data_IF_562690453728
#
_entry.id   IF_562690453728
#
_cell.length_a   1.000
_cell.length_b   1.000
_cell.length_c   1.000
_cell.angle_alpha   90.00
_cell.angle_beta   90.00
_cell.angle_gamma   90.00
#
_symmetry.space_group_name_H-M   'P 1'
#
loop_
_entity.id
_entity.type
_entity.pdbx_description
1 polymer ?
#
# COMPACT_ATOMS: atom_id res chain seq x y z
N UNK A 1 -36.84 -61.59 -9.22
CA UNK A 1 -35.93 -60.35 -8.31
C UNK A 1 -35.72 -59.52 -9.51
N UNK A 2 -36.54 -59.48 -10.57
CA UNK A 2 -35.55 -58.37 -11.28
C UNK A 2 -36.56 -57.00 -11.31
N UNK A 3 -37.32 -56.92 -10.04
CA UNK A 3 -38.06 -55.47 -9.80
C UNK A 3 -37.60 -54.40 -9.26
N UNK A 4 -36.82 -54.85 -8.17
CA UNK A 4 -35.72 -54.14 -7.18
C UNK A 4 -34.78 -53.42 -8.34
N UNK A 5 -34.04 -53.70 -8.95
CA UNK A 5 -32.90 -53.40 -10.26
C UNK A 5 -33.26 -52.25 -10.98
N UNK A 6 -34.59 -52.53 -11.33
CA UNK A 6 -35.21 -50.96 -12.38
C UNK A 6 -35.16 -50.27 -11.63
N UNK A 7 -36.07 -50.32 -10.07
CA UNK A 7 -36.06 -48.98 -9.30
C UNK A 7 -34.59 -48.40 -8.64
N UNK A 8 -33.80 -48.88 -8.85
CA UNK A 8 -32.41 -48.63 -8.25
C UNK A 8 -31.40 -47.93 -9.42
N UNK A 9 -31.77 -48.43 -10.50
CA UNK A 9 -31.01 -47.72 -11.44
C UNK A 9 -31.95 -46.05 -12.48
N UNK A 10 -33.46 -46.26 -11.81
CA UNK A 10 -33.92 -45.09 -11.93
C UNK A 10 -33.74 -43.93 -10.66
N UNK A 11 -33.18 -44.23 -9.85
CA UNK A 11 -32.45 -43.35 -8.61
C UNK A 11 -31.28 -42.84 -9.07
N UNK A 12 -30.28 -43.65 -9.24
CA UNK A 12 -28.92 -43.50 -9.41
C UNK A 12 -28.68 -42.97 -10.75
N UNK A 13 -29.94 -43.09 -12.06
CA UNK A 13 -29.64 -41.75 -13.27
C UNK A 13 -30.47 -40.94 -12.73
N UNK A 14 -31.39 -40.54 -11.80
CA UNK A 14 -31.99 -38.84 -11.19
C UNK A 14 -30.53 -38.64 -9.84
N UNK A 15 -29.86 -39.08 -9.51
CA UNK A 15 -29.35 -38.51 -8.30
C UNK A 15 -27.74 -38.30 -9.51
N UNK A 16 -27.70 -38.66 -10.58
CA UNK A 16 -26.89 -38.46 -11.41
C UNK A 16 -27.03 -37.10 -12.25
N UNK A 17 -27.95 -36.70 -12.56
CA UNK A 17 -28.85 -35.69 -13.03
C UNK A 17 -28.85 -34.49 -12.11
N UNK A 18 -28.82 -35.02 -11.15
CA UNK A 18 -29.59 -33.63 -10.19
C UNK A 18 -27.94 -33.32 -9.87
N UNK A 19 -26.50 -34.33 -9.75
CA UNK A 19 -25.42 -33.84 -9.56
C UNK A 19 -24.55 -32.91 -10.73
N UNK A 20 -24.90 -33.28 -11.88
CA UNK A 20 -24.80 -32.68 -13.21
C UNK A 20 -25.77 -31.57 -13.28
N UNK A 21 -26.96 -31.03 -12.73
CA UNK A 21 -27.86 -29.60 -12.82
C UNK A 21 -26.90 -28.87 -11.54
N UNK A 22 -26.38 -29.44 -11.04
CA UNK A 22 -25.80 -28.72 -9.57
C UNK A 22 -24.31 -28.06 -9.76
N UNK A 23 -23.64 -28.96 -11.19
CA UNK A 23 -22.31 -28.37 -11.54
C UNK A 23 -22.71 -27.26 -12.41
N UNK A 24 -23.81 -27.27 -13.35
CA UNK A 24 -24.17 -26.49 -14.15
C UNK A 24 -24.27 -24.71 -13.54
N UNK A 25 -25.19 -24.70 -12.25
CA UNK A 25 -25.78 -23.79 -11.65
C UNK A 25 -24.31 -22.78 -10.58
N UNK A 26 -22.97 -23.51 -10.55
CA UNK A 26 -22.54 -22.65 -10.03
C UNK A 26 -21.41 -21.94 -10.94
N UNK A 27 -21.59 -22.19 -12.16
CA UNK A 27 -20.77 -21.72 -13.20
C UNK A 27 -21.15 -20.19 -13.19
N UNK A 28 -22.43 -19.75 -13.25
CA UNK A 28 -22.61 -18.30 -13.58
C UNK A 28 -22.56 -17.39 -12.10
N UNK A 29 -22.19 -17.61 -11.12
CA UNK A 29 -21.85 -16.71 -10.13
C UNK A 29 -20.66 -15.80 -10.38
N UNK A 30 -19.53 -16.49 -11.17
CA UNK A 30 -18.33 -15.96 -11.97
C UNK A 30 -18.48 -14.91 -12.85
N UNK A 31 -19.63 -14.73 -13.32
CA UNK A 31 -19.56 -13.68 -14.45
C UNK A 31 -20.11 -12.12 -14.05
N UNK A 32 -19.77 -12.07 -13.02
CA UNK A 32 -20.01 -10.13 -12.48
C UNK A 32 -18.60 -9.69 -12.82
N UNK A 33 -18.54 -9.47 -14.18
CA UNK A 33 -17.46 -8.53 -14.99
C UNK A 33 -18.31 -7.20 -14.69
N UNK A 34 -16.59 -6.13 -14.53
CA UNK A 34 -16.94 -5.20 -13.72
C UNK A 34 -17.90 -4.72 -14.23
N UNK A 35 -19.05 -3.96 -13.82
CA UNK A 35 -20.08 -2.91 -14.39
C UNK A 35 -19.95 -1.70 -14.44
N UNK A 36 -18.74 -0.87 -15.29
CA UNK A 36 -18.01 0.26 -16.06
C UNK A 36 -19.51 1.23 -16.01
N UNK A 37 -20.56 1.65 -15.30
CA UNK A 37 -21.58 2.50 -15.42
C UNK A 37 -21.03 4.00 -15.34
N UNK A 38 -21.12 4.48 -16.50
CA UNK A 38 -20.86 6.32 -16.37
C UNK A 38 -21.43 6.89 -17.91
N UNK A 39 -21.69 8.15 -17.82
CA UNK A 39 -22.65 9.19 -18.61
C UNK A 39 -21.29 9.35 -19.84
N UNK A 40 -20.28 9.20 -20.03
CA UNK A 40 -19.44 9.48 -21.26
C UNK A 40 -17.66 8.71 -20.62
N UNK A 41 -17.42 8.69 -21.56
CA UNK A 41 -16.03 8.13 -21.49
C UNK A 41 -15.06 8.90 -22.05
N UNK A 42 -13.94 8.72 -20.83
CA UNK A 42 -12.58 9.12 -20.98
C UNK A 42 -11.54 8.31 -21.14
N UNK A 43 -10.78 8.67 -22.36
CA UNK A 43 -9.65 7.85 -22.68
C UNK A 43 -8.21 8.98 -22.29
N UNK A 44 -7.62 8.68 -21.91
CA UNK A 44 -6.32 8.90 -22.02
C UNK A 44 -4.73 8.50 -21.82
N UNK A 45 -3.36 9.80 -21.82
CA UNK A 45 -2.25 8.94 -22.10
C UNK A 45 -1.76 9.74 -20.35
N UNK A 46 -1.20 9.05 -20.03
CA UNK A 46 -0.11 9.58 -18.73
C UNK A 46 1.24 9.80 -18.75
N UNK A 47 1.54 10.76 -18.80
CA UNK A 47 3.14 10.80 -18.85
C UNK A 47 3.82 12.01 -17.99
N UNK A 48 4.99 12.01 -17.97
CA UNK A 48 6.23 12.16 -17.13
C UNK A 48 6.12 13.66 -17.50
N UNK A 49 6.43 14.78 -16.62
CA UNK A 49 6.30 16.35 -17.22
C UNK A 49 7.62 16.37 -17.68
N UNK A 50 8.94 16.06 -17.30
CA UNK A 50 9.74 16.52 -17.79
C UNK A 50 10.49 15.43 -18.55
N UNK A 51 10.67 14.38 -18.58
CA UNK A 51 10.99 13.74 -19.69
C UNK A 51 10.17 13.00 -20.28
N UNK A 52 8.51 13.46 -20.79
CA UNK A 52 7.66 12.93 -21.17
C UNK A 52 7.36 11.31 -21.92
N UNK A 53 8.25 10.36 -21.01
CA UNK A 53 8.09 9.37 -21.56
C UNK A 53 6.65 9.20 -20.27
N UNK A 54 6.00 7.67 -21.00
CA UNK A 54 4.79 6.98 -20.48
C UNK A 54 4.90 6.47 -19.04
N UNK A 55 3.98 7.14 -18.14
CA UNK A 55 3.94 6.33 -17.22
C UNK A 55 3.18 5.01 -16.74
N UNK A 56 3.93 3.83 -17.19
CA UNK A 56 3.10 3.01 -16.97
C UNK A 56 2.54 2.28 -15.66
N UNK A 57 1.39 1.53 -15.81
CA UNK A 57 0.90 0.75 -14.36
C UNK A 57 0.30 1.86 -13.28
N UNK A 58 -0.15 3.16 -13.90
CA UNK A 58 -0.79 4.26 -13.51
C UNK A 58 -2.12 3.98 -12.56
N UNK A 59 -2.47 3.93 -11.68
CA UNK A 59 -3.98 4.27 -11.05
C UNK A 59 -4.91 5.97 -10.97
N UNK A 60 -5.64 5.39 -12.07
CA UNK A 60 -6.73 6.23 -12.16
C UNK A 60 -7.74 6.30 -10.95
N UNK A 61 -8.04 6.56 -10.28
CA UNK A 61 -9.51 6.59 -9.15
C UNK A 61 -10.37 7.50 -9.38
N UNK A 62 -11.33 7.10 -8.86
CA UNK A 62 -12.18 8.39 -8.81
C UNK A 62 -12.20 8.52 -7.89
N UNK A 63 -12.41 9.94 -6.98
CA UNK A 63 -12.20 10.32 -5.27
C UNK A 63 -13.57 9.95 -4.74
N UNK A 64 -15.08 9.92 -5.33
CA UNK A 64 -16.35 9.96 -5.28
C UNK A 64 -16.15 8.17 -4.52
N UNK A 65 -15.59 7.39 -5.44
CA UNK A 65 -15.94 5.90 -5.67
C UNK A 65 -14.88 5.51 -5.55
N UNK A 66 -15.16 4.00 -4.63
CA UNK A 66 -13.50 3.25 -5.14
C UNK A 66 -13.04 2.42 -5.94
N UNK A 67 -13.82 3.06 -7.31
CA UNK A 67 -13.24 2.33 -8.38
C UNK A 67 -12.38 2.74 -8.89
N UNK A 68 -11.45 2.22 -10.10
CA UNK A 68 -10.65 2.90 -10.25
C UNK A 68 -10.11 1.92 -11.31
N UNK A 69 -9.26 2.15 -12.80
CA UNK A 69 -8.71 1.60 -14.08
C UNK A 69 -7.25 1.82 -13.64
N UNK A 70 -6.29 0.83 -13.86
CA UNK A 70 -5.00 1.11 -14.20
C UNK A 70 -4.57 1.25 -15.42
N UNK A 71 -3.77 1.83 -16.20
CA UNK A 71 -2.87 1.98 -17.17
C UNK A 71 -1.95 1.35 -17.80
N UNK A 72 -2.30 1.36 -18.97
CA UNK A 72 -1.59 0.01 -19.87
C UNK A 72 0.14 0.64 -19.66
N UNK A 73 0.55 0.09 -20.10
CA UNK A 73 2.54 -0.09 -20.28
C UNK A 73 3.51 1.44 -21.09
N UNK A 74 2.01 1.75 -22.10
CA UNK A 74 2.31 3.17 -22.65
C UNK A 74 1.38 4.39 -21.76
N UNK A 75 1.39 3.73 -20.35
CA UNK A 75 0.12 4.53 -19.96
C UNK A 75 -1.01 5.14 -20.36
N UNK A 76 -1.62 4.75 -21.46
CA UNK A 76 -3.05 4.93 -22.02
C UNK A 76 -4.27 4.06 -21.19
N UNK A 77 -5.12 4.88 -20.70
CA UNK A 77 -6.42 4.35 -19.67
C UNK A 77 -7.55 4.76 -20.36
N UNK A 78 -8.61 4.07 -19.92
CA UNK A 78 -9.97 3.89 -20.54
C UNK A 78 -11.01 4.18 -19.15
N UNK A 79 -12.00 4.84 -18.83
CA UNK A 79 -13.25 4.74 -17.48
C UNK A 79 -13.81 5.45 -18.03
N UNK A 80 -15.78 4.98 -17.71
CA UNK A 80 -16.56 5.55 -17.32
C UNK A 80 -16.44 6.83 -16.10
N UNK A 81 -17.68 7.70 -16.80
CA UNK A 81 -17.53 8.94 -15.57
C UNK A 81 -18.50 9.07 -14.95
N UNK A 82 -19.12 10.12 -14.26
CA UNK A 82 -20.40 10.72 -14.25
C UNK A 82 -19.47 12.58 -13.84
N UNK A 83 -19.99 13.25 -14.52
CA UNK A 83 -19.87 14.76 -14.59
C UNK A 83 -19.05 15.36 -13.24
N UNK A 84 -20.14 14.74 -12.12
CA UNK A 84 -20.04 14.88 -10.99
C UNK A 84 -18.39 14.74 -10.22
N UNK A 85 -17.99 13.76 -11.06
CA UNK A 85 -17.08 12.82 -10.32
C UNK A 85 -15.39 13.72 -10.45
N UNK A 86 -14.57 13.29 -9.86
CA UNK A 86 -13.37 13.60 -9.54
C UNK A 86 -12.07 12.39 -10.16
N UNK A 87 -11.23 12.78 -10.92
CA UNK A 87 -10.08 11.60 -11.03
C UNK A 87 -8.92 11.68 -10.37
N UNK A 88 -8.12 11.11 -9.56
CA UNK A 88 -7.12 11.17 -8.88
C UNK A 88 -6.16 10.27 -9.68
N UNK A 89 -5.11 10.62 -10.27
CA UNK A 89 -4.15 10.04 -11.13
C UNK A 89 -3.39 9.78 -10.04
N UNK A 90 -2.48 8.27 -9.31
CA UNK A 90 -1.49 8.08 -8.82
C UNK A 90 -0.55 7.35 -8.89
N UNK A 91 0.86 7.24 -9.18
CA UNK A 91 1.63 6.36 -9.12
C UNK A 91 2.71 6.58 -8.43
N UNK A 92 3.51 4.78 -7.83
CA UNK A 92 4.97 4.96 -7.42
C UNK A 92 5.83 6.21 -7.85
N UNK A 93 6.35 7.37 -7.35
CA UNK A 93 7.33 7.87 -7.51
C UNK A 93 7.31 9.18 -8.27
N UNK A 94 5.61 9.39 -8.19
CA UNK A 94 5.22 10.89 -8.94
C UNK A 94 4.22 11.50 -7.64
N UNK A 95 3.94 12.68 -7.83
CA UNK A 95 3.09 13.41 -7.40
C UNK A 95 1.49 13.15 -7.82
N UNK A 96 0.67 12.89 -6.69
CA UNK A 96 -0.34 12.49 -7.40
C UNK A 96 -1.10 14.14 -7.80
N UNK A 97 -1.88 13.90 -8.71
CA UNK A 97 -3.04 15.04 -9.50
C UNK A 97 -4.36 14.51 -9.33
N UNK A 98 -5.13 15.73 -9.22
CA UNK A 98 -6.44 15.26 -8.84
C UNK A 98 -7.12 16.78 -10.23
N UNK A 99 -7.92 15.77 -11.27
CA UNK A 99 -8.58 16.95 -12.17
C UNK A 99 -10.15 16.25 -11.90
N UNK A 100 -11.27 17.16 -11.81
CA UNK A 100 -12.11 17.82 -11.50
C UNK A 100 -12.79 16.94 -13.11
N UNK A 101 -13.88 16.31 -13.30
CA UNK A 101 -14.45 16.13 -14.48
C UNK A 101 -15.24 16.88 -14.92
N UNK A 102 -16.28 18.21 -14.08
CA UNK A 102 -16.67 19.28 -14.24
C UNK A 102 -15.58 20.45 -15.39
N UNK A 103 -14.71 20.18 -15.13
CA UNK A 103 -13.55 21.05 -16.53
C UNK A 103 -13.50 20.21 -17.65
N UNK A 104 -14.19 19.39 -17.79
CA UNK A 104 -13.69 18.59 -19.47
C UNK A 104 -15.14 18.86 -19.90
N UNK A 105 -14.99 18.84 -21.23
CA UNK A 105 -16.18 19.09 -22.16
C UNK A 105 -16.91 17.72 -22.43
N UNK A 106 -18.14 17.87 -22.36
CA UNK A 106 -19.30 16.54 -21.89
C UNK A 106 -19.47 15.67 -23.60
N UNK A 107 -18.30 15.55 -23.49
CA UNK A 107 -18.29 14.63 -24.85
C UNK A 107 -18.90 13.38 -24.98
N UNK A 108 -19.23 12.49 -25.73
CA UNK A 108 -19.36 10.92 -25.52
C UNK A 108 -18.11 10.52 -25.60
N UNK A 109 -16.76 10.63 -26.27
CA UNK A 109 -15.65 10.39 -25.85
C UNK A 109 -15.03 11.39 -25.82
N UNK A 110 -13.87 11.45 -24.38
CA UNK A 110 -13.36 12.84 -24.41
C UNK A 110 -11.52 12.24 -24.17
N UNK A 111 -10.49 12.47 -25.15
CA UNK A 111 -8.68 12.42 -24.96
C UNK A 111 -8.44 12.80 -24.03
N UNK A 112 -7.74 12.65 -23.10
CA UNK A 112 -6.79 13.84 -22.24
C UNK A 112 -5.29 13.27 -22.18
N UNK A 113 -4.34 14.14 -22.40
CA UNK A 113 -3.18 14.38 -21.52
C UNK A 113 -2.58 14.55 -20.72
N UNK A 114 -2.53 13.59 -19.87
CA UNK A 114 -2.16 14.39 -18.27
C UNK A 114 -0.79 14.55 -17.82
N UNK A 115 -0.09 15.01 -17.68
CA UNK A 115 1.63 14.79 -16.75
C UNK A 115 1.61 14.83 -15.48
N UNK A 116 2.48 14.36 -14.78
CA UNK A 116 2.59 14.05 -13.76
C UNK A 116 4.17 14.43 -13.49
N UNK A 117 4.51 14.91 -12.18
CA UNK A 117 5.84 15.61 -11.46
C UNK A 117 6.23 14.02 -10.52
N UNK A 118 7.56 14.12 -10.98
CA UNK A 118 8.31 13.30 -10.95
C UNK A 118 8.54 13.43 -8.80
N UNK A 119 8.04 12.46 -7.91
CA UNK A 119 8.57 13.49 -6.43
C UNK A 119 9.72 12.58 -6.45
N UNK A 120 10.58 13.51 -5.84
CA UNK A 120 11.99 13.26 -5.49
C UNK A 120 12.16 13.96 -3.92
N UNK A 121 12.70 13.37 -3.16
CA UNK A 121 13.43 13.34 -1.77
C UNK A 121 14.93 14.18 -1.99
N UNK A 122 14.92 15.48 -1.84
CA UNK A 122 16.31 15.85 -2.05
C UNK A 122 17.42 15.22 -0.38
N UNK A 123 18.23 14.51 -0.56
CA UNK A 123 18.85 14.64 0.37
C UNK A 123 20.04 15.72 0.46
N UNK A 124 19.76 15.70 2.08
CA UNK A 124 20.77 16.74 2.59
C UNK A 124 22.40 16.02 2.81
N UNK A 125 23.67 16.70 2.01
CA UNK A 125 24.73 16.07 2.13
C UNK A 125 25.65 15.92 3.43
N UNK A 126 26.24 15.09 3.57
CA UNK A 126 26.66 15.12 5.04
C UNK A 126 28.46 14.81 4.45
N UNK A 127 29.43 15.72 5.13
CA UNK A 127 30.75 15.22 4.97
C UNK A 127 30.67 15.02 6.13
N UNK A 128 31.57 13.67 5.80
CA UNK A 128 32.08 13.04 7.30
C UNK A 128 33.85 13.13 6.99
N UNK A 129 33.84 13.43 8.33
CA UNK A 129 35.73 13.92 8.74
C UNK A 129 36.38 12.63 9.30
N UNK A 130 37.15 12.40 8.91
CA UNK A 130 37.95 10.84 9.77
C UNK A 130 38.95 11.53 10.89
N UNK A 131 38.51 11.06 12.31
CA UNK A 131 39.04 11.50 13.80
C UNK A 131 40.39 10.94 13.52
N UNK A 132 41.41 11.50 14.08
CA UNK A 132 43.06 11.10 14.27
C UNK A 132 42.82 9.62 15.17
N UNK A 133 42.51 10.08 16.47
CA UNK A 133 42.03 8.60 17.50
C UNK A 133 40.59 8.38 17.67
N UNK A 134 40.28 7.42 18.03
CA UNK A 134 39.03 6.73 19.36
C UNK A 134 38.65 7.51 20.38
N UNK A 135 39.55 8.29 20.98
CA UNK A 135 39.09 9.01 22.30
C UNK A 135 38.69 10.21 21.64
N UNK A 136 39.19 10.89 20.56
CA UNK A 136 38.74 12.49 19.96
C UNK A 136 37.45 12.12 19.38
N UNK A 137 37.40 11.25 18.70
CA UNK A 137 35.88 10.76 18.16
C UNK A 137 35.10 10.99 19.32
N UNK A 138 35.23 10.17 20.24
CA UNK A 138 34.33 9.89 21.78
C UNK A 138 33.98 11.25 22.29
N UNK A 139 34.70 12.01 22.58
CA UNK A 139 34.62 13.54 22.96
C UNK A 139 34.00 14.03 22.13
N UNK A 140 34.12 14.40 20.94
CA UNK A 140 33.22 14.72 19.77
C UNK A 140 31.72 14.66 19.70
N UNK A 141 31.50 13.19 19.63
CA UNK A 141 30.60 12.40 19.81
C UNK A 141 29.30 12.66 20.82
N UNK A 142 30.03 12.80 22.15
CA UNK A 142 29.41 13.81 23.13
C UNK A 142 28.79 14.53 23.28
N UNK A 143 29.60 15.83 22.48
CA UNK A 143 29.59 17.21 22.28
C UNK A 143 28.64 17.03 21.29
N UNK A 144 28.87 16.84 20.04
CA UNK A 144 27.61 16.75 19.13
C UNK A 144 26.12 15.90 19.79
N UNK A 145 25.54 17.25 20.77
CA UNK A 145 24.21 16.49 20.68
C UNK A 145 23.31 17.00 19.86
N UNK A 146 23.39 16.92 19.23
CA UNK A 146 22.28 17.12 17.59
C UNK A 146 22.81 16.29 16.52
N UNK A 147 22.40 14.91 16.70
CA UNK A 147 22.59 13.91 15.28
C UNK A 147 21.09 14.50 14.48
N UNK A 148 21.19 14.58 13.46
CA UNK A 148 20.13 15.61 12.74
C UNK A 148 18.83 14.27 12.06
N UNK A 149 18.15 14.68 12.87
CA UNK A 149 16.68 13.70 12.79
C UNK A 149 16.06 13.78 11.35
N UNK A 150 16.51 12.89 10.34
CA UNK A 150 15.79 12.97 8.98
C UNK A 150 13.85 13.24 9.21
N UNK A 151 13.62 14.12 9.31
CA UNK A 151 11.92 13.87 9.53
C UNK A 151 11.31 14.03 7.87
N UNK A 152 10.87 13.02 7.62
CA UNK A 152 9.91 12.97 6.55
C UNK A 152 8.84 13.72 6.47
N UNK A 153 8.48 14.67 4.99
CA UNK A 153 6.96 15.14 5.01
C UNK A 153 5.62 13.66 5.15
N UNK A 154 4.93 14.75 6.16
CA UNK A 154 3.48 13.81 6.08
C UNK A 154 3.76 12.30 7.29
N UNK A 155 4.70 12.39 7.52
CA UNK A 155 5.14 11.04 9.06
C UNK A 155 5.35 11.26 10.14
N UNK A 156 4.68 11.33 11.09
CA UNK A 156 4.72 12.20 12.10
C UNK A 156 5.98 10.86 13.08
N UNK A 157 7.03 11.56 13.26
CA UNK A 157 8.43 10.90 13.97
C UNK A 157 8.07 9.76 15.15
N UNK A 158 8.31 8.69 14.83
CA UNK A 158 8.04 7.58 16.28
C UNK A 158 8.08 7.86 17.75
N UNK A 159 7.07 7.95 18.19
CA UNK A 159 7.20 8.61 19.76
C UNK A 159 7.91 7.54 20.62
N UNK A 160 9.51 7.61 21.16
CA UNK A 160 9.90 7.28 21.89
C UNK A 160 8.95 7.39 23.62
N UNK A 161 8.93 6.31 24.03
CA UNK A 161 9.12 6.68 25.70
C UNK A 161 10.30 6.35 26.43
N UNK A 162 10.38 8.16 26.68
CA UNK A 162 11.84 8.30 27.68
C UNK A 162 12.02 7.29 28.68
N UNK A 163 10.59 7.02 29.44
CA UNK A 163 10.43 6.45 30.61
C UNK A 163 10.29 4.79 30.19
N UNK A 164 11.62 4.36 30.69
CA UNK A 164 12.11 2.81 30.87
C UNK A 164 10.51 2.02 31.18
N UNK A 165 10.20 1.02 30.82
CA UNK A 165 9.24 0.33 31.34
C UNK A 165 9.48 -0.03 32.84
N UNK A 166 8.83 -0.18 33.69
CA UNK A 166 9.09 -0.93 35.03
C UNK A 166 8.24 -1.30 35.19
N UNK A 167 9.35 -2.91 35.35
CA UNK A 167 8.87 -4.53 35.52
C UNK A 167 7.90 -4.45 35.99
N UNK A 168 6.80 -5.37 35.49
CA UNK A 168 5.71 -5.75 36.48
C UNK A 168 5.88 -6.82 36.96
N UNK A 169 5.30 -6.97 38.06
CA UNK A 169 5.07 -8.19 39.20
C UNK A 169 4.80 -9.67 38.35
N UNK A 170 3.91 -9.50 37.39
CA UNK A 170 3.50 -10.49 36.02
C UNK A 170 4.72 -11.16 35.38
N UNK A 171 6.04 -10.50 35.26
CA UNK A 171 7.04 -11.16 34.63
C UNK A 171 8.11 -11.25 35.32
N UNK A 172 8.17 -12.29 35.95
CA UNK A 172 9.34 -12.71 36.20
C UNK A 172 11.31 -12.68 35.77
N UNK A 173 11.22 -12.37 34.81
CA UNK A 173 12.17 -12.18 33.81
C UNK A 173 12.82 -10.90 34.12
N UNK A 174 11.29 -10.09 33.86
CA UNK A 174 11.91 -8.62 34.14
C UNK A 174 12.01 -8.53 35.47
N UNK A 175 11.40 -8.86 36.33
CA UNK A 175 11.70 -8.31 37.53
C UNK A 175 13.09 -8.93 37.96
N UNK A 176 13.69 -10.24 37.57
CA UNK A 176 15.08 -10.87 37.64
C UNK A 176 16.44 -10.09 37.37
N UNK A 177 15.78 -9.04 36.04
CA UNK A 177 17.21 -8.29 35.50
C UNK A 177 17.00 -6.99 36.26
N UNK A 178 15.87 -6.23 36.95
CA UNK A 178 16.18 -5.47 37.69
C UNK A 178 16.88 -5.80 39.15
N UNK A 179 16.60 -7.10 39.82
CA UNK A 179 17.46 -6.93 40.41
C UNK A 179 18.83 -7.81 40.52
N UNK A 180 19.17 -8.32 39.52
CA UNK A 180 20.70 -7.88 39.16
C UNK A 180 21.41 -7.19 38.58
N UNK A 181 20.48 -6.42 37.77
CA UNK A 181 20.90 -4.72 37.34
C UNK A 181 21.54 -3.66 38.57
N UNK A 182 20.38 -3.80 39.37
CA UNK A 182 20.52 -2.83 41.11
C UNK A 182 21.36 -3.52 41.35
N UNK A 183 21.95 -4.67 41.83
CA UNK A 183 23.06 -5.61 42.59
C UNK A 183 24.60 -4.90 41.60
N UNK A 184 24.61 -5.58 40.75
CA UNK A 184 25.61 -4.94 39.37
C UNK A 184 26.05 -3.38 39.97
N UNK A 185 25.03 -2.92 39.67
CA UNK A 185 25.28 -0.96 39.74
C UNK A 185 26.20 -0.55 41.46
N UNK A 186 25.44 -1.19 42.23
CA UNK A 186 25.80 -1.10 43.44
C UNK A 186 26.85 -1.51 43.65
N UNK A 187 27.77 -2.49 43.30
CA UNK A 187 28.66 -3.36 43.30
C UNK A 187 29.37 -3.40 42.04
N UNK A 188 30.40 -2.25 41.62
CA UNK A 188 31.49 -2.48 40.31
C UNK A 188 32.04 -3.58 40.17
N UNK A 189 32.46 -4.32 41.57
CA UNK A 189 33.68 -5.19 41.23
C UNK A 189 32.98 -6.68 40.86
N UNK A 190 31.48 -6.69 40.47
CA UNK A 190 30.76 -8.19 40.49
C UNK A 190 30.87 -8.68 39.57
N UNK A 191 31.75 -9.68 38.76
CA UNK A 191 32.15 -10.30 37.81
C UNK A 191 31.44 -11.43 37.68
N UNK A 192 30.61 -11.81 36.75
CA UNK A 192 29.76 -12.99 36.88
C UNK A 192 30.23 -14.55 37.13
#
# INVERSE_FOLDING_TARGET
MNCKLNSAWRKLKLCVAIAFAINIFGVQAQLNFDFQEGTFLIKGRVADLQTHDAIPKLNVTLTSKRTGVTADIEGVFSMYVFPTDTLRFSSLGYISKTLPVSKIPKDSIYNIYVELIKDFVKLKEVTIYPYHSKEEFKQAFMEAKEVNKVVLPGIAPPKYSTNVPRPKFTNPISFLYQKTKKKRAANPDFRP
#
